data_IF_194879900623
#
_entry.id   IF_194879900623
#
_cell.length_a   1.000
_cell.length_b   1.000
_cell.length_c   1.000
_cell.angle_alpha   90.00
_cell.angle_beta   90.00
_cell.angle_gamma   90.00
#
_symmetry.space_group_name_H-M   'P 1'
#
loop_
_entity.id
_entity.type
_entity.pdbx_description
1 polymer ?
#
# COMPACT_ATOMS: atom_id res chain seq x y z
N UNK A 1 -12.82 9.74 4.79
CA UNK A 1 -13.54 8.48 4.98
C UNK A 1 -13.41 8.19 6.22
N UNK A 2 -13.86 7.02 6.43
CA UNK A 2 -13.58 5.98 7.29
C UNK A 2 -12.47 5.50 7.74
N UNK A 3 -12.28 4.51 8.58
CA UNK A 3 -11.04 4.51 9.41
C UNK A 3 -9.42 4.73 8.80
N UNK A 4 -9.54 6.38 9.20
CA UNK A 4 -7.86 7.40 8.75
C UNK A 4 -7.98 7.28 7.09
N UNK A 5 -8.47 6.84 6.36
CA UNK A 5 -8.25 6.56 4.89
C UNK A 5 -7.26 7.67 4.03
N UNK A 6 -8.06 9.04 4.91
CA UNK A 6 -7.34 10.37 4.14
C UNK A 6 -5.96 10.11 4.66
N UNK A 7 -5.71 10.21 6.26
CA UNK A 7 -4.65 10.26 6.89
C UNK A 7 -3.51 9.30 6.56
N UNK A 8 -3.79 7.99 6.34
CA UNK A 8 -3.29 6.93 5.35
C UNK A 8 -2.63 7.72 3.86
N UNK A 9 -3.85 8.12 3.55
CA UNK A 9 -3.37 8.43 1.64
C UNK A 9 -2.16 9.52 2.10
N UNK A 10 -2.26 10.25 3.02
CA UNK A 10 -1.36 11.65 3.03
C UNK A 10 0.03 11.43 3.44
N UNK A 11 0.24 10.21 4.42
CA UNK A 11 0.77 9.63 4.91
C UNK A 11 1.96 8.79 4.08
N UNK A 12 1.21 8.24 3.20
CA UNK A 12 1.72 7.12 2.23
C UNK A 12 2.61 8.33 1.61
N UNK A 13 1.57 9.61 0.34
CA UNK A 13 2.56 10.56 -0.07
C UNK A 13 3.58 11.26 0.01
N UNK A 14 3.50 12.00 1.52
CA UNK A 14 4.33 12.61 2.11
C UNK A 14 5.78 11.29 2.24
N UNK A 15 5.68 10.48 2.60
CA UNK A 15 6.66 9.56 2.61
C UNK A 15 7.40 9.73 0.91
N UNK A 16 6.23 9.06 0.42
CA UNK A 16 6.85 9.13 -1.48
C UNK A 16 8.02 10.41 -1.59
N UNK A 17 7.55 11.52 -1.27
CA UNK A 17 8.65 12.77 -1.44
C UNK A 17 9.64 12.95 -0.59
N UNK A 18 9.35 12.23 0.79
CA UNK A 18 10.90 12.24 1.63
C UNK A 18 11.54 11.04 1.08
N UNK A 19 11.12 10.28 0.20
CA UNK A 19 12.90 8.97 -0.19
C UNK A 19 12.32 9.64 -1.72
N UNK A 20 12.52 10.45 -2.44
CA UNK A 20 12.42 11.24 -3.77
C UNK A 20 11.82 9.89 -4.49
N UNK A 21 10.96 8.92 -4.28
CA UNK A 21 10.25 8.10 -5.00
C UNK A 21 9.14 7.95 -6.13
N UNK A 22 8.84 9.46 -6.01
CA UNK A 22 7.88 9.86 -6.99
C UNK A 22 7.83 9.67 -8.35
N UNK A 23 9.31 9.39 -9.19
CA UNK A 23 9.88 9.30 -10.48
C UNK A 23 9.26 7.33 -10.74
N UNK A 24 8.58 6.77 -9.72
CA UNK A 24 8.54 5.45 -9.86
C UNK A 24 6.98 4.77 -9.15
N UNK A 25 6.86 5.13 -7.71
CA UNK A 25 5.86 5.35 -6.88
C UNK A 25 4.75 6.15 -7.08
N UNK A 26 3.90 6.00 -7.68
CA UNK A 26 2.31 6.79 -8.40
C UNK A 26 1.00 6.47 -7.14
N UNK A 27 0.39 7.39 -6.71
CA UNK A 27 -0.65 6.77 -5.50
C UNK A 27 -2.09 7.10 -6.34
N UNK A 28 -2.86 6.49 -6.09
CA UNK A 28 -4.35 7.23 -6.51
C UNK A 28 -5.30 6.83 -5.25
N UNK A 29 -6.15 7.72 -5.29
CA UNK A 29 -6.74 7.79 -4.00
C UNK A 29 -8.37 6.82 -4.83
N UNK A 30 -8.93 5.65 -4.16
CA UNK A 30 -10.00 5.05 -4.49
C UNK A 30 -10.75 4.80 -3.25
N UNK A 31 -12.00 4.76 -3.73
CA UNK A 31 -13.51 4.47 -2.89
C UNK A 31 -13.36 2.46 -2.08
N UNK A 32 -14.40 2.60 -2.01
CA UNK A 32 -14.81 1.17 -1.15
C UNK A 32 -14.45 0.30 -2.66
N UNK A 33 -13.60 -0.86 -1.79
CA UNK A 33 -13.17 -1.81 -3.01
C UNK A 33 -13.92 -3.13 -2.45
N UNK A 34 -14.84 -3.00 -1.31
CA UNK A 34 -15.31 -4.11 -1.08
C UNK A 34 -14.95 -4.78 -0.13
N UNK A 35 -14.18 -4.39 0.64
CA UNK A 35 -13.31 -4.78 1.76
C UNK A 35 -13.28 -3.82 2.73
N UNK A 36 -14.23 -2.97 3.21
CA UNK A 36 -14.46 -2.85 4.57
C UNK A 36 -14.14 -3.35 5.93
N UNK A 37 -14.18 -4.65 6.02
CA UNK A 37 -13.73 -5.41 7.38
C UNK A 37 -11.95 -4.66 7.42
N UNK A 38 -11.26 -4.95 6.80
CA UNK A 38 -9.82 -4.60 6.74
C UNK A 38 -9.04 -3.23 6.43
N UNK A 39 -10.65 -2.25 6.30
CA UNK A 39 -10.09 -1.06 6.21
C UNK A 39 -9.17 -0.55 7.33
N UNK A 40 -8.44 0.64 6.94
CA UNK A 40 -7.95 1.00 5.68
C UNK A 40 -7.53 0.14 5.22
N UNK A 41 -7.62 0.28 3.74
CA UNK A 41 -6.63 -0.70 2.76
C UNK A 41 -5.96 -0.58 1.70
N UNK A 42 -5.03 -0.75 1.41
CA UNK A 42 -3.42 -0.27 0.22
C UNK A 42 -3.41 -1.43 -0.70
N UNK A 43 -3.40 -1.35 -1.95
CA UNK A 43 -3.13 -2.17 -3.03
C UNK A 43 -1.91 -1.64 -3.82
N UNK A 44 -0.94 -2.89 -3.74
CA UNK A 44 0.46 -2.70 -4.46
C UNK A 44 0.31 -3.08 -5.57
N UNK A 45 0.21 -2.24 -7.15
CA UNK A 45 0.20 -2.97 -8.25
C UNK A 45 1.40 -2.54 -8.90
N UNK A 46 2.27 -3.71 -9.30
CA UNK A 46 1.39 -4.70 -10.56
C UNK A 46 1.21 -5.83 -9.62
N UNK A 47 1.87 -6.23 -8.53
CA UNK A 47 2.07 -7.10 -7.78
C UNK A 47 0.69 -7.71 -7.40
N UNK A 48 -0.54 -6.99 -7.10
CA UNK A 48 -1.93 -7.47 -6.43
C UNK A 48 -1.68 -7.21 -5.50
N UNK A 49 -0.49 -6.96 -4.39
CA UNK A 49 -0.82 -7.37 -2.77
C UNK A 49 -1.25 -6.58 -2.02
N UNK A 50 -2.71 -6.85 -0.72
CA UNK A 50 -3.28 -5.72 -0.52
C UNK A 50 -2.84 -6.18 0.76
N UNK A 51 -2.92 -4.42 1.52
CA UNK A 51 -2.59 -4.09 2.64
C UNK A 51 -3.70 -3.65 3.49
N UNK A 52 -4.01 -4.23 4.77
CA UNK A 52 -5.31 -4.42 5.52
C UNK A 52 -5.00 -3.76 7.01
N UNK A 53 -6.09 -2.84 7.53
CA UNK A 53 -6.01 -2.54 8.44
C UNK A 53 -4.63 -0.89 8.86
N UNK A 54 -4.37 -0.47 7.67
CA UNK A 54 -3.65 0.67 8.02
C UNK A 54 -3.67 1.92 8.70
N UNK A 55 -2.72 2.01 9.28
CA UNK A 55 -2.90 3.05 10.38
C UNK A 55 -1.84 4.18 9.17
N UNK A 56 -1.43 5.35 9.54
CA UNK A 56 -0.94 6.77 8.71
C UNK A 56 0.73 6.06 9.11
N UNK A 57 1.05 5.49 10.46
CA UNK A 57 2.23 4.90 10.40
C UNK A 57 2.86 3.51 9.90
N UNK A 58 2.08 2.83 9.57
CA UNK A 58 1.94 1.94 8.88
C UNK A 58 1.79 2.02 7.45
N UNK A 59 1.47 3.42 6.64
CA UNK A 59 1.40 4.02 5.71
C UNK A 59 2.86 4.23 5.51
N UNK A 60 3.42 4.97 6.30
CA UNK A 60 4.82 5.59 6.44
C UNK A 60 5.88 4.01 6.18
N UNK A 61 5.73 3.19 6.74
CA UNK A 61 6.71 2.18 6.65
C UNK A 61 6.38 1.51 5.58
N UNK A 62 5.38 1.10 5.26
CA UNK A 62 4.95 0.53 3.73
C UNK A 62 5.65 1.15 2.51
N UNK A 63 5.73 2.56 2.06
CA UNK A 63 6.56 3.25 1.80
C UNK A 63 8.38 2.82 1.18
N UNK A 64 8.36 2.71 2.93
CA UNK A 64 10.14 2.28 3.13
C UNK A 64 10.28 1.41 2.75
N UNK A 65 9.15 0.39 3.22
CA UNK A 65 9.87 -0.94 2.45
C UNK A 65 9.80 -1.47 1.25
N UNK A 66 8.36 -0.63 0.31
CA UNK A 66 8.72 -1.16 -0.89
C UNK A 66 9.84 -0.14 -2.04
N UNK A 67 10.51 0.75 -1.07
CA UNK A 67 11.65 1.77 -1.36
C UNK A 67 12.65 0.28 -1.77
N UNK A 68 12.84 -0.23 -0.33
CA UNK A 68 14.03 -1.45 -0.22
C UNK A 68 13.40 -2.50 -1.23
N UNK A 69 12.31 -2.99 -2.23
CA UNK A 69 12.30 -3.96 -2.48
C UNK A 69 11.36 -4.53 -1.67
N UNK A 70 11.08 -4.57 -0.40
CA UNK A 70 10.12 -5.40 0.48
C UNK A 70 8.84 -5.50 0.70
N UNK A 71 8.07 -6.26 1.14
CA UNK A 71 6.88 -6.17 1.57
C UNK A 71 6.78 -5.88 3.08
N UNK A 72 5.38 -5.02 3.81
CA UNK A 72 5.40 -5.10 4.95
C UNK A 72 4.24 -6.36 5.45
N UNK A 73 5.21 -7.03 5.53
CA UNK A 73 4.30 -8.55 5.91
C UNK A 73 3.01 -8.80 7.20
N UNK A 74 3.22 -7.84 8.38
CA UNK A 74 2.74 -7.55 9.27
C UNK A 74 0.94 -6.91 9.16
N UNK A 75 0.64 -6.30 7.56
CA UNK A 75 -0.50 -5.72 7.23
C UNK A 75 -0.68 -6.46 6.05
N UNK A 76 -0.29 -7.09 5.69
CA UNK A 76 -0.73 -8.19 4.13
C UNK A 76 -1.36 -9.00 4.55
N UNK A 77 -2.58 -9.29 3.69
CA UNK A 77 -3.63 -10.04 4.37
C UNK A 77 -4.01 -11.10 2.91
N UNK A 78 -3.67 -9.89 1.67
CA UNK A 78 -3.67 -10.95 0.28
C UNK A 78 -2.19 -11.17 -0.53
N UNK A 79 -1.78 -11.45 -0.80
CA UNK A 79 -0.56 -11.82 -1.73
C UNK A 79 -1.01 -12.46 -3.28
N UNK A 80 -0.78 -11.69 -4.14
CA UNK A 80 -0.81 -12.20 -5.47
C UNK A 80 0.51 -12.63 -5.49
N UNK A 81 0.66 -14.10 -5.80
CA UNK A 81 1.49 -14.78 -6.35
C UNK A 81 1.00 -15.13 -8.20
N UNK A 82 1.69 -13.98 -8.24
CA UNK A 82 1.97 -14.40 -9.71
C UNK A 82 3.11 -15.47 -10.04
N UNK A 83 2.22 -16.75 -10.48
CA UNK A 83 3.31 -17.97 -11.29
C UNK A 83 3.57 -17.44 -12.03
N UNK A 84 5.41 -17.42 -12.33
CA UNK A 84 5.87 -16.64 -13.70
C UNK A 84 5.85 -17.81 -14.30
N UNK A 85 5.08 -17.26 -15.70
CA UNK A 85 4.93 -17.67 -17.16
C UNK A 85 5.92 -17.67 -17.34
N UNK A 86 7.10 -19.16 -17.54
CA UNK A 86 7.49 -19.15 -17.76
C UNK A 86 7.32 -20.41 -18.92
N UNK A 87 7.25 -19.89 -20.30
CA UNK A 87 7.24 -20.52 -21.59
C UNK A 87 7.78 -19.15 -22.41
#
# INVERSE_FOLDING_TARGET
>A
MRHEGEEVTQAIRDEIRKQHAEAYIHTTRTRCNGRCHDAAVVIVYPQGDWYGQMTPASGTKLVQKLVAGEKLEPHLFHECTRKSSSE
#
